data_IF_364847829218
#
_entry.id   IF_364847829218
#
_cell.length_a   1.000
_cell.length_b   1.000
_cell.length_c   1.000
_cell.angle_alpha   90.00
_cell.angle_beta   90.00
_cell.angle_gamma   90.00
#
_symmetry.space_group_name_H-M   'P 1'
#
loop_
_entity.id
_entity.type
_entity.pdbx_description
1 polymer ?
#
# COMPACT_ATOMS: atom_id res chain seq x y z
N UNK A 1 -4.72 -35.33 25.82
CA UNK A 1 -4.79 -34.79 25.52
C UNK A 1 -4.32 -34.37 24.84
N UNK A 2 -3.89 -34.79 25.09
CA UNK A 2 -3.67 -33.63 24.71
C UNK A 2 -3.35 -33.19 24.02
N UNK A 3 -3.56 -33.07 23.81
CA UNK A 3 -3.42 -32.14 23.59
C UNK A 3 -3.62 -31.03 23.27
N UNK A 4 -3.69 -31.12 23.14
CA UNK A 4 -3.64 -30.19 22.98
C UNK A 4 -3.24 -29.26 22.60
N UNK A 5 -3.49 -29.61 22.37
CA UNK A 5 -3.12 -28.50 22.59
C UNK A 5 -2.22 -27.82 21.93
N UNK A 6 -2.50 -27.90 21.88
CA UNK A 6 -2.05 -27.42 22.06
C UNK A 6 -1.97 -26.38 21.13
N UNK A 7 -2.52 -26.42 21.08
CA UNK A 7 -1.77 -25.65 20.21
C UNK A 7 -1.55 -24.70 19.55
N UNK A 8 -1.40 -24.69 20.10
CA UNK A 8 -1.40 -24.15 19.07
C UNK A 8 -0.57 -23.90 18.13
N UNK A 9 -0.80 -23.73 18.24
CA UNK A 9 0.02 -22.88 17.66
C UNK A 9 0.35 -22.98 16.76
N UNK A 10 0.37 -22.65 15.93
CA UNK A 10 0.41 -22.87 14.34
C UNK A 10 0.38 -22.03 13.81
N UNK A 11 -0.85 -20.51 14.35
CA UNK A 11 -1.44 -19.50 13.65
C UNK A 11 0.01 -18.65 14.78
N UNK A 12 0.55 -17.82 13.77
CA UNK A 12 1.59 -16.89 15.23
C UNK A 12 0.36 -16.58 16.37
N UNK A 13 1.10 -16.18 17.02
CA UNK A 13 0.28 -16.04 18.60
C UNK A 13 0.31 -14.37 18.54
N UNK A 14 -1.13 -13.92 19.47
CA UNK A 14 -0.62 -12.48 19.88
C UNK A 14 0.55 -11.64 19.98
N UNK A 15 1.72 -12.48 20.41
CA UNK A 15 2.97 -12.05 21.24
C UNK A 15 3.84 -11.95 19.62
N UNK A 16 3.43 -13.09 18.70
CA UNK A 16 4.57 -12.86 17.58
C UNK A 16 4.10 -11.72 17.10
N UNK A 17 2.56 -11.59 16.39
CA UNK A 17 1.48 -10.38 15.63
C UNK A 17 2.02 -9.24 16.52
N UNK A 18 2.08 -8.92 17.29
CA UNK A 18 2.67 -7.87 18.05
C UNK A 18 3.92 -7.36 17.74
N UNK A 19 4.87 -8.14 18.05
CA UNK A 19 6.32 -7.98 17.50
C UNK A 19 6.45 -7.92 16.11
N UNK A 20 5.68 -8.54 15.22
CA UNK A 20 5.84 -8.03 13.65
C UNK A 20 5.77 -6.59 13.24
N UNK A 21 4.21 -6.10 14.01
CA UNK A 21 3.87 -4.82 14.49
C UNK A 21 4.70 -3.63 14.46
N UNK A 22 5.16 -4.00 15.50
CA UNK A 22 6.43 -3.09 16.31
C UNK A 22 7.42 -3.06 15.05
N UNK A 23 7.85 -4.44 14.89
CA UNK A 23 8.76 -4.32 13.77
C UNK A 23 8.80 -3.10 12.52
N UNK A 24 7.98 -3.23 12.12
CA UNK A 24 6.96 -2.50 10.79
C UNK A 24 6.69 -1.19 11.78
N UNK A 25 6.45 -0.64 12.35
CA UNK A 25 6.84 0.64 13.30
C UNK A 25 7.71 1.31 13.57
N UNK A 26 8.86 0.61 13.28
CA UNK A 26 10.19 0.72 13.97
C UNK A 26 11.10 0.92 12.56
N UNK A 27 10.33 1.13 11.68
CA UNK A 27 11.09 1.29 10.37
C UNK A 27 11.53 2.77 10.23
N UNK A 28 12.77 3.10 10.29
CA UNK A 28 13.40 4.13 9.67
C UNK A 28 12.67 5.49 9.02
N UNK A 29 12.66 6.52 9.36
CA UNK A 29 11.75 7.37 8.51
C UNK A 29 12.40 7.52 7.39
N UNK A 30 13.52 7.46 7.17
CA UNK A 30 14.10 7.48 5.77
C UNK A 30 13.45 5.99 4.74
N UNK A 31 13.65 4.97 5.54
CA UNK A 31 12.85 3.83 4.97
C UNK A 31 11.27 4.06 4.32
N UNK A 32 10.57 5.48 5.59
CA UNK A 32 9.17 5.10 5.43
C UNK A 32 9.00 6.34 3.80
N UNK A 33 10.14 7.62 4.10
CA UNK A 33 10.23 8.34 2.63
C UNK A 33 10.70 7.70 1.23
N UNK A 34 11.34 6.68 1.85
CA UNK A 34 11.80 5.31 0.10
C UNK A 34 10.63 5.08 -0.50
N UNK A 35 9.44 4.19 0.68
CA UNK A 35 8.78 3.67 -0.21
C UNK A 35 7.43 4.80 -0.60
N UNK A 36 7.23 5.81 0.17
CA UNK A 36 6.64 7.22 -0.35
C UNK A 36 6.70 7.62 -1.70
N UNK A 37 8.20 7.80 -1.54
CA UNK A 37 8.64 7.70 -3.10
C UNK A 37 8.55 6.91 -4.57
N UNK A 38 8.32 6.06 -4.20
CA UNK A 38 8.32 4.58 -4.88
C UNK A 38 6.38 4.47 -5.19
N UNK A 39 5.77 4.85 -4.26
CA UNK A 39 4.74 4.72 -4.55
C UNK A 39 3.77 5.91 -5.45
N UNK A 40 4.58 7.16 -4.90
CA UNK A 40 4.57 8.43 -5.86
C UNK A 40 4.59 8.03 -7.41
N UNK A 41 5.65 7.61 -7.40
CA UNK A 41 6.11 7.19 -8.94
C UNK A 41 4.90 6.36 -9.45
N UNK A 42 4.64 4.97 -9.04
CA UNK A 42 3.32 4.29 -9.55
C UNK A 42 2.12 4.92 -9.71
N UNK A 43 2.50 5.70 -8.83
CA UNK A 43 1.00 7.03 -8.94
C UNK A 43 0.85 7.48 -10.13
N UNK A 44 2.22 8.09 -10.56
CA UNK A 44 2.46 8.79 -12.01
C UNK A 44 2.32 7.70 -12.75
N UNK A 45 2.78 7.02 -12.86
CA UNK A 45 2.57 5.70 -14.21
C UNK A 45 1.58 5.65 -13.98
N UNK A 46 0.52 5.52 -13.43
CA UNK A 46 -1.08 5.04 -13.73
C UNK A 46 -1.83 6.44 -14.10
N UNK A 47 -1.65 7.25 -13.60
CA UNK A 47 -1.87 8.32 -14.11
C UNK A 47 -1.33 8.71 -15.63
N UNK A 48 -0.20 8.27 -16.42
CA UNK A 48 -0.32 8.35 -17.33
C UNK A 48 -0.74 7.53 -18.58
N UNK A 49 -0.97 6.08 -17.82
CA UNK A 49 -2.11 5.52 -18.30
C UNK A 49 -3.30 5.77 -17.96
N UNK A 50 -3.81 6.00 -17.15
CA UNK A 50 -5.05 6.49 -17.38
C UNK A 50 -5.08 7.42 -18.42
N UNK A 51 -4.58 8.62 -18.79
CA UNK A 51 -4.64 9.91 -19.79
C UNK A 51 -4.68 8.93 -21.32
N UNK A 52 -3.46 8.04 -21.26
CA UNK A 52 -3.48 6.99 -22.86
C UNK A 52 -4.87 6.51 -23.08
N UNK A 53 -5.48 5.90 -22.05
CA UNK A 53 -6.62 4.99 -22.40
C UNK A 53 -8.22 5.68 -22.40
N UNK A 54 -7.41 6.80 -21.57
CA UNK A 54 -8.80 7.85 -21.84
C UNK A 54 -8.71 8.34 -23.04
N UNK A 55 -7.36 8.51 -23.71
CA UNK A 55 -7.51 9.05 -25.51
C UNK A 55 -7.92 8.36 -26.08
N UNK A 56 -7.60 6.77 -26.05
CA UNK A 56 -8.14 5.66 -27.09
C UNK A 56 -9.41 5.77 -26.97
N UNK A 57 -10.03 6.03 -25.55
CA UNK A 57 -11.39 5.95 -25.53
C UNK A 57 -12.10 7.11 -26.89
N UNK A 58 -11.58 8.20 -26.62
CA UNK A 58 -11.77 9.29 -27.30
C UNK A 58 -12.13 9.07 -28.60
N UNK A 59 -10.86 8.02 -29.19
CA UNK A 59 -10.59 7.62 -30.39
C UNK A 59 -11.93 6.68 -31.31
N UNK A 60 -12.77 6.03 -30.09
CA UNK A 60 -13.67 4.98 -30.42
C UNK A 60 -13.47 3.51 -29.85
N UNK A 61 -12.45 3.34 -29.22
CA UNK A 61 -11.89 2.03 -28.85
C UNK A 61 -12.55 1.69 -27.46
N UNK A 62 -13.93 2.13 -27.64
CA UNK A 62 -14.43 1.75 -26.09
C UNK A 62 -14.64 0.72 -25.40
N UNK A 63 -14.94 -0.83 -26.05
CA UNK A 63 -14.98 -1.74 -24.92
C UNK A 63 -13.91 -2.13 -24.31
N UNK A 64 -12.88 -2.72 -25.07
CA UNK A 64 -11.24 -2.60 -23.89
C UNK A 64 -10.95 -1.39 -23.21
N UNK A 65 -10.73 -0.24 -23.41
CA UNK A 65 -10.31 0.75 -22.85
C UNK A 65 -11.38 1.04 -21.46
N UNK A 66 -12.32 0.78 -21.55
CA UNK A 66 -13.77 1.41 -20.74
C UNK A 66 -13.16 0.63 -19.55
N UNK A 67 -12.77 -0.99 -19.75
CA UNK A 67 -12.57 -1.79 -18.92
C UNK A 67 -10.86 -1.41 -18.66
N UNK A 68 -10.24 -1.09 -19.15
CA UNK A 68 -8.85 -1.00 -18.37
C UNK A 68 -9.05 0.56 -17.48
N UNK A 69 -9.53 1.35 -17.92
CA UNK A 69 -9.82 2.92 -17.35
C UNK A 69 -10.43 2.61 -15.78
N UNK A 70 -11.10 1.54 -15.45
CA UNK A 70 -11.71 0.93 -14.38
C UNK A 70 -10.98 0.19 -13.48
N UNK A 71 -9.63 -0.51 -14.30
CA UNK A 71 -8.82 -0.93 -13.72
C UNK A 71 -7.77 -0.46 -13.04
N UNK A 72 -7.57 0.33 -13.76
CA UNK A 72 -6.08 1.60 -13.71
C UNK A 72 -7.04 3.12 -12.26
N UNK A 73 -7.98 2.73 -12.51
CA UNK A 73 -8.77 3.22 -11.52
C UNK A 73 -8.77 2.88 -9.79
N UNK A 74 -8.88 1.55 -9.86
CA UNK A 74 -8.90 0.61 -8.93
C UNK A 74 -7.20 0.67 -8.12
N UNK A 75 -6.56 0.52 -9.08
CA UNK A 75 -5.58 0.40 -8.73
C UNK A 75 -4.58 1.88 -7.79
N UNK A 76 -5.02 3.07 -8.42
CA UNK A 76 -5.04 4.28 -8.39
C UNK A 76 -5.07 4.41 -7.31
N UNK A 77 -6.77 4.23 -6.46
CA UNK A 77 -7.29 3.98 -5.61
C UNK A 77 -6.55 3.40 -4.40
N UNK A 78 -5.99 2.11 -4.79
CA UNK A 78 -5.01 1.53 -3.73
C UNK A 78 -3.87 2.04 -3.47
N UNK A 79 -3.60 2.69 -4.24
CA UNK A 79 -1.78 3.28 -4.61
C UNK A 79 -2.04 4.30 -3.47
N UNK A 80 -3.08 5.44 -3.55
CA UNK A 80 -3.21 6.73 -2.94
C UNK A 80 -3.06 6.49 -1.43
N UNK A 81 -4.56 5.24 -1.35
CA UNK A 81 -4.37 4.57 0.29
C UNK A 81 -3.27 4.53 0.86
N UNK A 82 -2.33 3.41 0.00
CA UNK A 82 -0.77 3.39 0.59
C UNK A 82 -0.16 4.57 0.99
N UNK A 83 -0.38 5.64 -0.19
CA UNK A 83 0.66 7.14 0.22
C UNK A 83 -0.60 7.36 1.22
N UNK A 84 -1.26 7.70 1.69
CA UNK A 84 -1.88 8.58 3.00
C UNK A 84 -1.41 7.79 4.29
N UNK A 85 -1.79 6.06 4.33
CA UNK A 85 -0.90 5.51 5.63
C UNK A 85 0.41 5.47 5.51
N UNK A 86 1.25 5.65 4.46
CA UNK A 86 3.01 6.44 4.73
C UNK A 86 3.05 7.89 5.24
N UNK A 87 2.06 8.37 4.53
CA UNK A 87 2.34 9.91 5.30
C UNK A 87 1.90 10.10 6.75
N UNK A 88 1.19 9.04 7.37
CA UNK A 88 0.63 9.07 8.69
C UNK A 88 2.12 8.44 9.38
N UNK A 89 2.39 7.65 8.97
CA UNK A 89 3.53 6.68 9.45
C UNK A 89 4.70 7.56 9.68
N UNK A 90 5.31 8.43 8.22
CA UNK A 90 6.22 8.76 8.47
C UNK A 90 5.84 10.25 9.77
N UNK A 91 4.76 10.99 10.00
CA UNK A 91 4.64 12.11 10.68
C UNK A 91 4.44 11.50 11.99
N UNK A 92 4.10 10.26 12.38
CA UNK A 92 3.89 9.58 13.33
C UNK A 92 5.60 9.30 13.79
N UNK A 93 6.27 8.57 12.97
CA UNK A 93 7.63 8.31 13.19
C UNK A 93 8.44 10.03 13.10
N UNK A 94 8.52 10.91 12.92
CA UNK A 94 9.11 12.09 13.15
C UNK A 94 8.69 12.72 14.68
N UNK A 95 7.80 12.36 14.92
CA UNK A 95 7.24 12.96 15.92
C UNK A 95 7.42 11.98 17.61
N UNK A 96 7.48 10.94 17.10
CA UNK A 96 8.23 10.23 17.97
C UNK A 96 9.69 9.76 18.10
N UNK A 97 10.23 10.43 17.56
CA UNK A 97 12.01 10.92 17.07
C UNK A 97 12.23 11.71 18.03
N UNK A 98 11.32 12.66 18.71
CA UNK A 98 11.77 13.64 19.47
C UNK A 98 11.15 13.44 20.90
N UNK A 99 10.54 12.52 21.26
CA UNK A 99 10.56 12.16 22.58
C UNK A 99 11.54 11.43 23.20
#
# INVERSE_FOLDING_TARGET
MPGKGKKRPTSPNASEQAQAMVGQLRRSTQELYQQLSEYQGYERRLLDMLELEQRQLSGGSVDTSADRVLAIHARLGRCRKAISELEVEIQWSEQNRRG
#
